data_IF_935591105774
#
_entry.id   IF_935591105774
#
_cell.length_a   1.000
_cell.length_b   1.000
_cell.length_c   1.000
_cell.angle_alpha   90.00
_cell.angle_beta   90.00
_cell.angle_gamma   90.00
#
_symmetry.space_group_name_H-M   'P 1'
#
loop_
_entity.id
_entity.type
_entity.pdbx_description
1 polymer ?
#
# COMPACT_ATOMS: atom_id res chain seq x y z
N UNK A 1 23.06 -28.76 37.12
CA UNK A 1 23.45 -27.40 36.46
C UNK A 1 23.97 -27.20 34.93
N UNK A 2 24.32 -28.35 34.68
CA UNK A 2 25.25 -28.63 32.90
C UNK A 2 24.06 -28.42 32.00
N UNK A 3 22.81 -28.83 32.40
CA UNK A 3 21.08 -29.21 31.22
C UNK A 3 20.94 -27.76 31.45
N UNK A 4 20.71 -26.94 32.42
CA UNK A 4 19.95 -25.40 32.71
C UNK A 4 21.05 -24.46 31.43
N UNK A 5 22.41 -24.31 32.17
CA UNK A 5 23.51 -23.85 31.05
C UNK A 5 22.94 -24.11 29.63
N UNK A 6 23.31 -25.43 29.00
CA UNK A 6 22.74 -25.53 27.76
C UNK A 6 21.46 -25.04 27.06
N UNK A 7 20.49 -24.91 27.95
CA UNK A 7 19.47 -24.84 27.36
C UNK A 7 19.44 -23.49 27.75
N UNK A 8 19.95 -22.61 27.83
CA UNK A 8 20.66 -20.91 27.70
C UNK A 8 19.21 -20.22 29.45
N UNK A 9 19.59 -21.22 30.03
CA UNK A 9 19.19 -20.98 31.19
C UNK A 9 17.86 -21.15 32.29
N UNK A 10 17.21 -22.26 30.73
CA UNK A 10 15.79 -22.04 31.54
C UNK A 10 14.95 -23.72 31.61
N UNK A 11 14.88 -24.42 32.68
CA UNK A 11 14.57 -25.55 32.10
C UNK A 11 13.03 -25.98 32.55
N UNK A 12 12.55 -27.06 31.63
CA UNK A 12 11.88 -27.69 31.61
C UNK A 12 11.31 -29.12 32.54
N UNK A 13 10.66 -29.75 32.95
CA UNK A 13 10.11 -31.13 33.80
C UNK A 13 9.87 -32.32 32.59
N UNK A 14 9.37 -31.55 31.59
CA UNK A 14 9.27 -32.34 30.41
C UNK A 14 10.88 -33.20 29.85
N UNK A 15 11.74 -31.86 29.66
CA UNK A 15 13.00 -31.61 28.74
C UNK A 15 13.65 -32.51 29.86
N UNK A 16 14.11 -32.11 31.40
CA UNK A 16 14.70 -33.16 32.73
C UNK A 16 14.24 -34.57 32.47
N UNK A 17 12.76 -35.21 32.74
CA UNK A 17 12.34 -35.98 32.53
C UNK A 17 12.92 -36.95 31.25
N UNK A 18 12.96 -36.14 29.88
CA UNK A 18 13.54 -36.90 28.73
C UNK A 18 14.77 -36.47 28.59
N UNK A 19 15.53 -36.31 28.89
CA UNK A 19 17.40 -36.24 29.13
C UNK A 19 17.65 -36.71 30.07
N UNK A 20 17.18 -36.49 31.66
CA UNK A 20 17.70 -37.62 32.86
C UNK A 20 17.11 -38.99 32.88
N UNK A 21 15.62 -39.48 32.07
CA UNK A 21 15.01 -40.64 32.19
C UNK A 21 15.79 -41.71 31.70
N UNK A 22 16.95 -41.78 31.86
CA UNK A 22 18.08 -43.07 32.09
C UNK A 22 18.92 -42.97 33.19
N UNK A 23 19.16 -42.13 34.13
CA UNK A 23 19.22 -42.15 35.48
C UNK A 23 18.70 -41.65 36.41
N UNK A 24 17.45 -40.83 36.74
CA UNK A 24 16.98 -40.52 37.58
C UNK A 24 15.43 -40.77 37.23
N UNK A 25 14.24 -41.25 38.15
CA UNK A 25 12.64 -41.50 38.00
C UNK A 25 12.54 -40.09 38.40
N UNK A 26 11.49 -39.79 37.35
CA UNK A 26 10.15 -38.16 37.50
C UNK A 26 10.04 -37.82 39.04
N UNK A 27 10.27 -38.71 40.32
CA UNK A 27 9.91 -38.05 41.54
C UNK A 27 10.95 -37.93 41.89
N UNK A 28 12.13 -38.22 41.93
CA UNK A 28 13.23 -37.62 42.52
C UNK A 28 13.88 -36.13 41.69
N UNK A 29 13.37 -35.79 40.39
CA UNK A 29 13.71 -34.78 39.74
C UNK A 29 12.66 -33.94 40.69
N UNK A 30 11.15 -34.52 40.86
CA UNK A 30 10.26 -33.04 41.12
C UNK A 30 11.01 -32.95 42.53
N UNK A 31 11.25 -33.57 43.65
CA UNK A 31 11.83 -33.35 44.89
C UNK A 31 12.95 -32.38 44.60
N UNK A 32 14.00 -32.89 43.75
CA UNK A 32 15.35 -31.87 43.85
C UNK A 32 14.89 -30.63 42.93
N UNK A 33 13.99 -30.50 42.43
CA UNK A 33 13.55 -28.88 42.20
C UNK A 33 13.04 -28.37 43.02
N UNK A 34 12.32 -28.79 43.91
CA UNK A 34 11.41 -28.49 44.89
C UNK A 34 12.32 -27.75 45.72
N UNK A 35 13.50 -28.66 46.50
CA UNK A 35 14.53 -27.99 47.15
C UNK A 35 15.29 -27.23 46.81
N UNK A 36 15.89 -26.72 45.23
CA UNK A 36 16.72 -25.94 44.85
C UNK A 36 15.32 -24.83 44.70
N UNK A 37 14.12 -25.08 45.00
CA UNK A 37 13.50 -23.58 44.97
C UNK A 37 13.64 -22.87 46.12
N UNK A 38 13.33 -24.03 47.29
CA UNK A 38 13.49 -23.63 48.91
C UNK A 38 14.74 -23.23 48.97
N UNK A 39 16.00 -23.64 49.06
CA UNK A 39 17.28 -22.97 48.55
C UNK A 39 17.38 -21.86 47.89
N UNK A 40 16.48 -21.60 47.19
CA UNK A 40 16.79 -20.25 46.25
C UNK A 40 17.78 -20.12 45.11
N UNK A 41 17.99 -21.05 44.34
CA UNK A 41 18.87 -21.13 43.65
C UNK A 41 18.26 -21.55 42.02
N UNK A 42 16.76 -21.52 42.34
CA UNK A 42 15.86 -21.85 41.13
C UNK A 42 14.72 -21.05 41.31
N UNK A 43 14.37 -20.39 39.88
CA UNK A 43 13.13 -19.46 40.26
C UNK A 43 11.51 -20.38 39.51
N UNK A 44 10.87 -20.80 40.65
CA UNK A 44 9.72 -21.78 39.68
C UNK A 44 8.36 -20.88 38.89
N UNK A 45 7.89 -20.84 37.48
CA UNK A 45 7.44 -20.26 37.15
C UNK A 45 6.11 -21.15 36.62
N UNK A 46 5.04 -20.66 36.32
CA UNK A 46 3.59 -21.52 35.71
C UNK A 46 3.31 -22.47 36.88
N UNK A 47 1.83 -22.99 36.20
CA UNK A 47 1.27 -23.52 37.15
C UNK A 47 0.85 -25.24 36.58
N UNK A 48 0.74 -26.15 37.12
CA UNK A 48 0.60 -27.60 37.03
C UNK A 48 1.68 -27.92 35.68
N UNK A 49 1.21 -28.48 34.35
CA UNK A 49 1.98 -28.90 33.69
C UNK A 49 2.75 -28.29 32.87
N UNK A 50 2.62 -26.88 32.90
CA UNK A 50 3.64 -26.20 32.11
C UNK A 50 4.46 -25.58 33.30
N UNK A 51 4.76 -25.99 34.59
CA UNK A 51 5.97 -25.37 35.17
C UNK A 51 7.17 -25.21 34.85
N UNK A 52 7.64 -24.09 34.56
CA UNK A 52 9.13 -23.87 34.21
C UNK A 52 10.22 -23.33 35.22
N UNK A 53 11.55 -23.41 35.34
CA UNK A 53 12.71 -23.26 36.25
C UNK A 53 13.66 -22.49 35.69
N UNK A 54 13.69 -21.33 36.00
CA UNK A 54 14.69 -20.37 35.58
C UNK A 54 16.13 -20.11 36.63
N UNK A 55 17.11 -19.92 36.27
CA UNK A 55 18.32 -19.53 37.70
C UNK A 55 18.31 -18.13 37.45
N UNK A 56 18.51 -17.71 38.61
CA UNK A 56 18.29 -15.80 39.18
C UNK A 56 19.25 -15.00 38.44
N UNK A 57 20.59 -15.55 37.84
CA UNK A 57 21.50 -14.87 37.01
C UNK A 57 21.41 -14.99 35.61
N UNK A 58 20.18 -15.40 35.32
CA UNK A 58 19.95 -15.37 34.00
C UNK A 58 19.30 -14.05 33.64
N UNK A 59 19.42 -12.93 33.58
CA UNK A 59 18.79 -11.80 33.31
C UNK A 59 18.50 -11.18 32.27
N UNK A 60 18.56 -12.41 30.77
CA UNK A 60 17.84 -11.77 29.57
C UNK A 60 17.23 -12.80 29.09
N UNK A 61 15.86 -13.57 29.56
CA UNK A 61 15.27 -14.57 28.54
C UNK A 61 13.69 -14.10 28.63
N UNK A 62 14.02 -13.42 27.46
CA UNK A 62 12.32 -12.81 27.04
C UNK A 62 11.59 -14.00 26.68
N UNK A 63 10.81 -14.62 28.32
CA UNK A 63 9.78 -15.94 27.69
C UNK A 63 8.87 -15.63 26.82
N UNK A 64 8.41 -14.35 26.43
CA UNK A 64 7.54 -14.32 24.87
C UNK A 64 7.87 -15.34 24.26
N UNK A 65 8.80 -15.95 24.03
CA UNK A 65 9.13 -16.75 22.93
C UNK A 65 8.76 -18.46 22.87
N UNK A 66 8.49 -18.79 24.25
CA UNK A 66 8.32 -19.98 24.85
C UNK A 66 6.79 -20.42 25.08
N UNK A 67 5.89 -19.35 25.19
CA UNK A 67 4.00 -19.33 25.23
C UNK A 67 3.81 -19.16 23.77
N UNK A 68 4.53 -18.69 22.51
CA UNK A 68 4.21 -18.56 21.84
C UNK A 68 3.94 -19.77 20.38
N UNK A 69 4.14 -20.91 21.35
CA UNK A 69 4.27 -22.68 20.11
C UNK A 69 2.50 -23.16 20.27
N UNK A 70 2.07 -22.59 21.84
CA UNK A 70 0.67 -23.63 22.27
C UNK A 70 -0.79 -22.48 22.16
N UNK A 71 -0.28 -20.87 22.14
CA UNK A 71 -1.62 -19.84 22.10
C UNK A 71 -2.14 -19.64 20.63
N UNK A 72 -1.09 -19.85 20.00
CA UNK A 72 -1.65 -19.82 18.32
C UNK A 72 -2.66 -20.40 18.08
N UNK A 73 -3.50 -20.96 19.01
CA UNK A 73 -5.21 -21.45 18.34
C UNK A 73 -6.01 -20.86 18.47
N UNK A 74 -6.27 -19.34 19.47
CA UNK A 74 -7.59 -19.14 19.70
C UNK A 74 -7.25 -17.27 19.96
N UNK A 75 -6.34 -16.58 19.73
CA UNK A 75 -5.94 -15.08 18.94
C UNK A 75 -5.67 -14.75 17.76
N UNK A 76 -5.05 -16.10 17.26
CA UNK A 76 -4.46 -15.38 15.84
C UNK A 76 -5.86 -15.22 14.43
N UNK A 77 -6.65 -15.12 14.54
CA UNK A 77 -7.95 -14.67 14.18
C UNK A 77 -7.71 -13.40 13.58
N UNK A 78 -7.95 -12.20 14.71
CA UNK A 78 -7.92 -10.97 14.27
C UNK A 78 -6.67 -10.31 14.31
N UNK A 79 -5.39 -10.72 15.02
CA UNK A 79 -4.30 -9.88 14.64
C UNK A 79 -3.44 -9.77 13.19
N UNK A 80 -3.30 -10.73 12.67
CA UNK A 80 -3.07 -11.07 11.04
C UNK A 80 -4.02 -10.23 9.92
N UNK A 81 -4.97 -9.38 9.86
CA UNK A 81 -5.52 -8.69 9.04
C UNK A 81 -5.25 -7.58 9.46
N UNK A 82 -4.96 -6.96 11.20
CA UNK A 82 -4.24 -5.55 11.26
C UNK A 82 -2.76 -5.42 11.27
N UNK A 83 -2.10 -6.34 11.43
CA UNK A 83 -0.50 -6.43 10.69
C UNK A 83 -0.06 -5.83 9.37
N UNK A 84 -1.10 -7.02 8.58
CA UNK A 84 -1.34 -6.99 6.85
C UNK A 84 -2.35 -5.32 6.31
N UNK A 85 -2.84 -5.21 7.29
CA UNK A 85 -3.34 -4.01 6.96
C UNK A 85 -2.38 -2.87 6.82
N UNK A 86 -1.66 -2.73 8.30
CA UNK A 86 -1.42 -1.64 8.85
C UNK A 86 0.54 -1.49 7.79
N UNK A 87 0.94 -3.06 7.28
CA UNK A 87 1.68 -3.17 6.33
C UNK A 87 1.34 -2.60 4.73
N UNK A 88 0.41 -2.87 4.22
CA UNK A 88 0.25 -2.25 2.83
C UNK A 88 -0.35 -0.97 3.27
N UNK A 89 -0.69 -0.43 4.32
CA UNK A 89 -0.71 1.01 3.98
C UNK A 89 0.46 1.66 4.63
N UNK A 90 1.04 0.89 5.29
CA UNK A 90 2.62 1.91 5.07
C UNK A 90 3.58 1.52 3.76
N UNK A 91 3.50 0.60 3.05
CA UNK A 91 3.62 0.36 1.67
C UNK A 91 3.19 1.32 0.81
N UNK A 92 1.97 1.47 1.02
CA UNK A 92 1.18 2.70 -0.25
C UNK A 92 1.29 4.27 0.12
N UNK A 93 1.92 4.21 1.79
CA UNK A 93 2.34 5.57 2.06
C UNK A 93 3.80 6.17 1.08
N UNK A 94 4.30 4.61 1.62
CA UNK A 94 6.09 5.39 0.80
C UNK A 94 5.98 5.64 -0.58
N UNK A 95 5.03 3.95 -1.19
CA UNK A 95 5.09 4.36 -2.64
C UNK A 95 4.52 5.33 -3.34
N UNK A 96 2.97 5.88 -2.43
CA UNK A 96 2.76 7.53 -2.46
C UNK A 96 3.78 8.43 -2.75
N UNK A 97 4.81 8.60 -1.58
CA UNK A 97 5.99 9.49 -1.27
C UNK A 97 6.71 9.47 -2.28
N UNK A 98 6.54 8.29 -2.28
CA UNK A 98 7.96 7.90 -4.04
C UNK A 98 7.72 8.54 -4.75
N UNK A 99 6.52 8.25 -5.44
CA UNK A 99 5.60 8.71 -6.73
C UNK A 99 5.61 10.74 -6.29
N UNK A 100 5.36 11.22 -5.39
CA UNK A 100 5.76 12.33 -4.92
C UNK A 100 6.84 13.23 -5.88
N UNK A 101 8.32 12.46 -5.11
CA UNK A 101 9.55 12.79 -5.41
C UNK A 101 9.64 13.07 -7.21
N UNK A 102 9.36 11.78 -7.38
CA UNK A 102 9.30 11.38 -9.06
C UNK A 102 8.59 12.57 -10.03
N UNK A 103 7.52 12.95 -9.54
CA UNK A 103 6.64 14.07 -9.91
C UNK A 103 7.49 15.72 -10.44
N UNK A 104 7.86 15.85 -9.88
CA UNK A 104 8.75 17.02 -9.82
C UNK A 104 10.07 17.32 -10.63
N UNK A 105 10.32 15.49 -11.23
CA UNK A 105 11.25 16.18 -12.23
C UNK A 105 10.34 15.93 -13.91
N UNK A 106 9.04 16.39 -13.82
CA UNK A 106 8.54 16.86 -14.96
C UNK A 106 8.47 18.22 -15.41
N UNK A 107 9.21 18.38 -16.45
CA UNK A 107 9.42 19.48 -17.51
C UNK A 107 8.02 20.57 -17.66
N UNK A 108 7.80 21.31 -16.84
CA UNK A 108 6.72 21.73 -17.30
C UNK A 108 6.46 23.28 -17.86
N UNK A 109 5.68 23.90 -18.84
CA UNK A 109 6.10 25.17 -19.25
C UNK A 109 5.28 26.41 -18.84
N UNK A 110 5.56 27.43 -18.56
CA UNK A 110 4.75 28.67 -18.02
C UNK A 110 3.46 29.01 -17.92
N UNK A 111 2.33 27.68 -18.99
CA UNK A 111 1.47 27.93 -18.74
C UNK A 111 0.56 26.18 -18.06
N UNK A 112 2.00 25.37 -17.14
CA UNK A 112 1.49 24.17 -16.76
C UNK A 112 1.71 22.75 -17.32
N UNK A 113 2.02 23.49 -18.72
CA UNK A 113 1.73 21.80 -19.72
C UNK A 113 3.11 21.25 -19.60
N UNK A 114 2.97 20.25 -19.83
CA UNK A 114 3.89 18.99 -19.70
C UNK A 114 4.90 18.79 -20.62
N UNK A 115 5.70 19.44 -21.03
CA UNK A 115 6.85 19.25 -22.63
C UNK A 115 7.37 17.83 -22.70
N UNK A 116 6.44 17.66 -23.41
CA UNK A 116 7.12 16.28 -23.67
C UNK A 116 8.21 16.15 -25.73
N UNK A 117 9.22 16.04 -25.55
CA UNK A 117 9.93 16.95 -27.04
C UNK A 117 9.49 17.96 -27.46
N UNK A 118 8.66 18.42 -28.55
CA UNK A 118 8.57 19.18 -29.25
C UNK A 118 6.86 19.38 -29.10
N UNK A 119 6.48 18.29 -27.74
CA UNK A 119 4.53 17.85 -27.63
C UNK A 119 4.26 18.60 -26.63
N UNK A 120 3.16 19.16 -26.67
CA UNK A 120 2.70 19.55 -24.89
C UNK A 120 1.74 19.02 -24.40
N UNK A 121 1.90 18.75 -23.16
CA UNK A 121 0.31 17.23 -22.65
C UNK A 121 -0.44 18.46 -21.56
N UNK A 122 -1.23 18.27 -21.70
CA UNK A 122 -2.14 18.91 -20.27
C UNK A 122 -2.63 17.61 -19.86
N UNK A 123 -2.16 17.72 -19.01
CA UNK A 123 -2.29 16.17 -18.03
C UNK A 123 -3.33 16.95 -16.53
N UNK A 124 -3.06 17.66 -15.67
CA UNK A 124 -3.87 18.07 -14.44
C UNK A 124 -4.31 19.62 -14.67
N UNK A 125 -5.59 20.04 -14.66
CA UNK A 125 -6.14 21.47 -14.43
C UNK A 125 -5.18 22.21 -13.53
N UNK A 126 -5.13 21.12 -12.24
CA UNK A 126 -4.57 21.98 -10.97
C UNK A 126 -3.16 23.17 -11.11
N UNK A 127 -2.79 22.36 -12.44
CA UNK A 127 -1.11 23.09 -12.66
C UNK A 127 -1.27 23.74 -13.46
N UNK A 128 -2.27 24.47 -14.24
CA UNK A 128 -2.79 24.91 -15.16
C UNK A 128 -2.64 26.51 -14.84
N UNK A 129 -1.97 27.63 -15.36
CA UNK A 129 -2.26 29.26 -14.90
C UNK A 129 -3.57 29.25 -15.11
N UNK A 130 -3.78 30.14 -14.35
CA UNK A 130 -5.21 30.44 -14.06
C UNK A 130 -5.92 31.36 -15.43
N UNK A 131 -5.41 31.68 -16.22
CA UNK A 131 -5.22 32.82 -17.72
C UNK A 131 -5.51 31.63 -18.47
N UNK A 132 -4.57 30.79 -18.75
CA UNK A 132 -4.41 29.69 -19.55
C UNK A 132 -6.02 28.77 -19.70
N UNK A 133 -6.14 28.64 -17.87
CA UNK A 133 -7.59 27.80 -18.01
C UNK A 133 -8.37 28.74 -18.39
N UNK A 134 -8.84 29.88 -18.15
CA UNK A 134 -9.96 30.82 -18.33
C UNK A 134 -10.10 30.57 -19.84
N UNK A 135 -8.75 31.14 -20.60
CA UNK A 135 -8.70 30.69 -21.99
C UNK A 135 -9.72 29.60 -22.60
N UNK A 136 -9.43 28.36 -22.09
CA UNK A 136 -9.69 26.65 -22.55
C UNK A 136 -11.20 26.86 -21.94
N UNK A 137 -11.75 27.46 -20.87
CA UNK A 137 -12.75 27.44 -20.41
C UNK A 137 -13.84 28.15 -21.69
N UNK A 138 -13.30 29.20 -21.78
CA UNK A 138 -13.98 30.74 -23.37
C UNK A 138 -14.66 29.60 -24.12
N UNK A 139 -13.35 28.74 -24.49
CA UNK A 139 -14.36 28.05 -25.79
C UNK A 139 -14.85 27.29 -25.70
N UNK A 140 -15.71 26.94 -24.47
CA UNK A 140 -16.80 26.01 -24.08
C UNK A 140 -17.97 27.06 -24.02
N UNK A 141 -18.58 27.30 -23.94
CA UNK A 141 -20.33 27.80 -24.13
C UNK A 141 -20.94 27.61 -22.64
N UNK A 142 -21.24 28.70 -21.91
CA UNK A 142 -21.49 28.78 -20.61
C UNK A 142 -23.00 27.50 -20.72
N UNK A 143 -23.55 27.78 -21.33
CA UNK A 143 -25.06 26.60 -21.78
C UNK A 143 -24.55 25.30 -22.02
N UNK A 144 -23.62 25.21 -21.99
CA UNK A 144 -22.91 23.65 -22.32
C UNK A 144 -23.03 23.05 -20.72
N UNK A 145 -22.81 23.80 -19.91
CA UNK A 145 -22.40 23.31 -18.42
C UNK A 145 -23.81 23.00 -18.11
N UNK A 146 -25.00 23.77 -18.29
CA UNK A 146 -26.16 23.64 -17.87
C UNK A 146 -27.06 22.99 -18.06
N UNK A 147 -26.45 22.29 -19.26
CA UNK A 147 -26.75 21.28 -19.68
C UNK A 147 -27.44 20.03 -19.19
N UNK A 148 -28.54 18.91 -18.78
CA UNK A 148 -28.12 17.68 -17.94
C UNK A 148 -27.92 17.10 -18.73
N UNK A 149 -27.80 16.91 -20.25
CA UNK A 149 -27.42 15.65 -21.35
C UNK A 149 -26.56 16.68 -22.22
N UNK A 150 -25.32 15.96 -21.86
CA UNK A 150 -24.78 16.82 -22.98
C UNK A 150 -24.31 16.01 -24.25
N UNK A 151 -24.69 16.92 -25.40
CA UNK A 151 -25.20 16.22 -26.54
C UNK A 151 -23.38 15.82 -27.38
N UNK A 152 -23.46 14.81 -28.16
CA UNK A 152 -22.12 13.97 -28.07
C UNK A 152 -21.68 14.60 -29.27
N UNK A 153 -22.87 15.59 -30.62
CA UNK A 153 -21.79 16.36 -31.42
C UNK A 153 -21.39 17.90 -30.59
N UNK A 154 -21.97 18.00 -30.02
CA UNK A 154 -21.35 19.39 -28.88
C UNK A 154 -20.02 18.84 -28.06
N UNK A 155 -19.84 17.83 -27.77
CA UNK A 155 -19.21 17.08 -27.21
C UNK A 155 -17.25 16.84 -28.07
N UNK A 156 -18.46 16.79 -29.39
CA UNK A 156 -17.26 16.29 -30.32
C UNK A 156 -16.53 17.52 -30.58
N UNK A 157 -16.87 18.71 -30.80
CA UNK A 157 -16.55 20.13 -31.18
C UNK A 157 -15.91 20.61 -30.69
N UNK A 158 -16.26 20.54 -28.62
CA UNK A 158 -15.18 21.07 -28.24
C UNK A 158 -14.15 20.15 -27.65
N UNK A 159 -14.00 18.94 -28.08
CA UNK A 159 -13.07 18.51 -27.45
C UNK A 159 -11.99 18.22 -28.45
N UNK A 160 -12.13 18.54 -29.68
CA UNK A 160 -11.44 18.51 -30.92
C UNK A 160 -11.25 20.27 -30.67
N UNK A 161 -11.51 20.91 -30.63
CA UNK A 161 -11.50 22.26 -30.84
C UNK A 161 -10.02 22.46 -29.01
N UNK A 162 -9.81 21.76 -28.36
CA UNK A 162 -9.21 21.69 -27.04
C UNK A 162 -8.33 20.68 -27.26
N UNK A 163 -8.50 19.91 -28.19
CA UNK A 163 -7.10 18.84 -28.57
C UNK A 163 -6.45 19.56 -29.64
N UNK A 164 -6.88 20.66 -30.29
CA UNK A 164 -6.54 20.97 -31.48
C UNK A 164 -4.42 21.47 -31.08
N UNK A 165 -3.59 21.25 -32.16
CA UNK A 165 -2.21 21.57 -31.21
C UNK A 165 -1.52 20.74 -30.30
N UNK A 166 -2.66 20.51 -29.22
CA UNK A 166 -1.94 19.92 -27.85
C UNK A 166 -2.62 18.87 -27.63
N UNK A 167 -1.61 17.52 -26.54
CA UNK A 167 -2.39 16.93 -26.06
C UNK A 167 -3.24 16.65 -24.57
N UNK A 168 -4.41 16.37 -24.70
CA UNK A 168 -5.25 16.94 -23.72
C UNK A 168 -5.41 15.05 -22.69
N UNK A 169 -4.98 15.27 -21.50
CA UNK A 169 -5.73 14.12 -20.81
C UNK A 169 -6.90 13.78 -21.04
N UNK A 170 -7.44 12.66 -20.23
CA UNK A 170 -8.89 12.16 -19.76
C UNK A 170 -8.94 12.97 -18.76
N UNK A 171 -8.11 13.39 -17.91
CA UNK A 171 -8.52 13.80 -16.29
C UNK A 171 -8.86 15.19 -17.09
N UNK A 172 -8.12 15.69 -17.50
CA UNK A 172 -8.39 17.73 -17.49
C UNK A 172 -9.12 17.75 -19.29
N UNK A 173 -9.74 17.31 -19.76
CA UNK A 173 -10.95 17.25 -20.67
C UNK A 173 -12.12 16.84 -19.74
N UNK A 174 -12.27 16.01 -19.01
CA UNK A 174 -13.89 15.68 -17.57
C UNK A 174 -13.66 16.81 -17.53
N UNK A 175 -12.65 17.77 -16.68
CA UNK A 175 -12.79 18.59 -15.75
C UNK A 175 -13.37 20.00 -16.63
N UNK A 176 -12.78 20.33 -17.41
CA UNK A 176 -12.88 21.34 -18.39
C UNK A 176 -14.59 20.86 -19.10
N UNK A 177 -14.91 19.78 -19.76
CA UNK A 177 -16.31 19.84 -20.25
C UNK A 177 -16.99 19.67 -18.81
N UNK A 178 -16.93 19.74 -17.73
CA UNK A 178 -17.41 18.95 -16.77
C UNK A 178 -18.05 17.58 -16.51
N UNK A 179 -17.96 16.83 -17.03
CA UNK A 179 -17.73 15.66 -17.60
C UNK A 179 -17.48 14.38 -16.25
N UNK A 180 -17.83 13.25 -16.37
CA UNK A 180 -17.51 12.21 -15.35
C UNK A 180 -16.99 11.28 -16.46
N UNK A 181 -15.57 10.92 -16.30
CA UNK A 181 -14.71 10.22 -17.04
C UNK A 181 -14.97 8.40 -17.35
N UNK A 182 -16.66 8.40 -17.01
CA UNK A 182 -16.50 7.00 -17.18
C UNK A 182 -18.03 7.47 -18.82
N UNK A 183 -18.04 8.76 -18.47
CA UNK A 183 -19.01 9.41 -20.32
C UNK A 183 -18.08 9.68 -20.94
N UNK A 184 -17.27 10.59 -20.75
CA UNK A 184 -16.36 10.67 -21.22
C UNK A 184 -15.62 10.32 -21.80
N UNK A 185 -15.01 8.99 -21.42
CA UNK A 185 -14.32 7.41 -22.36
C UNK A 185 -15.22 6.89 -22.86
N UNK A 186 -16.49 6.47 -23.24
CA UNK A 186 -17.27 6.28 -24.09
C UNK A 186 -16.99 7.42 -25.28
N UNK A 187 -17.16 8.48 -25.30
CA UNK A 187 -16.95 9.53 -26.61
C UNK A 187 -15.79 9.12 -27.29
N UNK A 188 -14.43 9.45 -26.01
CA UNK A 188 -13.20 9.38 -27.07
C UNK A 188 -13.13 7.64 -27.41
N UNK A 189 -13.37 7.05 -26.97
CA UNK A 189 -13.47 5.59 -27.32
C UNK A 189 -13.97 5.27 -29.09
N UNK A 190 -14.85 6.44 -29.17
CA UNK A 190 -16.25 6.59 -30.57
C UNK A 190 -14.88 7.41 -31.48
N UNK A 191 -14.67 8.46 -31.07
CA UNK A 191 -13.90 9.44 -31.65
C UNK A 191 -12.38 8.70 -32.11
N UNK A 192 -11.83 8.02 -31.45
CA UNK A 192 -10.38 7.58 -31.69
C UNK A 192 -11.14 6.48 -32.59
N UNK A 193 -12.14 5.53 -32.76
CA UNK A 193 -12.17 4.36 -33.77
C UNK A 193 -12.20 5.68 -34.83
N UNK A 194 -13.19 6.53 -34.85
CA UNK A 194 -13.68 7.68 -35.96
C UNK A 194 -12.37 7.99 -36.91
N UNK A 195 -11.30 8.05 -36.74
CA UNK A 195 -9.89 7.99 -36.72
C UNK A 195 -10.24 9.77 -36.49
N UNK A 196 -10.80 10.10 -35.28
CA UNK A 196 -11.20 11.79 -35.26
C UNK A 196 -10.05 12.40 -34.12
N UNK A 197 -9.48 11.62 -33.53
CA UNK A 197 -8.67 11.50 -32.34
C UNK A 197 -7.69 10.34 -32.17
N UNK A 198 -6.09 11.09 -31.99
CA UNK A 198 -5.04 9.96 -32.05
C UNK A 198 -4.42 10.16 -30.25
N UNK A 199 -4.26 8.25 -30.04
CA UNK A 199 -3.45 8.29 -28.73
C UNK A 199 -2.02 9.09 -28.50
N UNK A 200 -2.01 9.31 -27.10
CA UNK A 200 -0.38 10.00 -26.87
C UNK A 200 0.55 8.33 -26.86
N UNK A 201 -0.09 7.50 -26.36
CA UNK A 201 0.29 6.32 -26.48
C UNK A 201 -0.13 5.46 -26.92
N UNK A 202 -0.61 4.74 -28.43
CA UNK A 202 -0.97 4.08 -29.33
C UNK A 202 -0.88 2.29 -28.88
N UNK A 203 0.98 2.20 -29.01
CA UNK A 203 0.84 1.24 -27.70
C UNK A 203 0.40 0.60 -26.50
N UNK A 204 -0.06 1.52 -25.46
CA UNK A 204 -0.83 0.88 -24.40
C UNK A 204 -1.87 1.59 -24.04
N UNK A 205 -3.54 1.86 -24.78
CA UNK A 205 -4.52 2.40 -24.88
C UNK A 205 -4.98 2.86 -23.87
N UNK A 206 -4.23 1.69 -22.55
CA UNK A 206 -4.87 1.90 -21.12
C UNK A 206 -3.91 2.62 -20.22
N UNK A 207 -2.53 3.17 -20.78
CA UNK A 207 -2.10 3.79 -20.12
C UNK A 207 -2.26 4.65 -18.95
N UNK A 208 -1.85 5.66 -17.83
CA UNK A 208 -2.69 6.08 -17.24
C UNK A 208 -2.28 7.39 -17.45
N UNK A 209 -1.29 7.87 -17.91
CA UNK A 209 -0.64 9.23 -18.47
C UNK A 209 -1.49 9.25 -20.23
N UNK A 210 -2.70 8.12 -20.32
CA UNK A 210 -2.81 8.53 -21.66
C UNK A 210 -3.83 10.07 -21.98
N UNK A 211 -2.86 10.35 -23.20
CA UNK A 211 -3.70 11.68 -23.92
C UNK A 211 -4.25 11.96 -25.11
N UNK A 212 -4.86 12.90 -25.44
CA UNK A 212 -5.56 13.01 -26.80
C UNK A 212 -4.96 14.06 -27.58
N UNK A 213 -5.12 13.82 -29.12
CA UNK A 213 -4.88 14.65 -29.89
C UNK A 213 -5.81 14.42 -30.92
N UNK A 214 -6.00 15.47 -31.63
CA UNK A 214 -6.41 15.73 -32.33
C UNK A 214 -5.83 14.88 -33.71
N UNK A 215 -6.26 14.29 -35.18
CA UNK A 215 -5.52 13.51 -35.64
C UNK A 215 -5.23 14.44 -37.14
N UNK A 216 -3.65 14.69 -37.35
CA UNK A 216 -3.25 15.72 -38.79
C UNK A 216 -3.36 14.70 -39.80
#
# INVERSE_FOLDING_TARGET
MIIAVKNNGWINHKVLSSQLGAIATGRQITLALSELIRKGFILGKGEQKNKFYLLPWAKDIDITQIYTSETIALSHFNSKAQAKAQAKAQAKAQAKAQANIGKNIVNRDRYGRIKFGNQRVIDEICYLDNLFKAQLESIISCDFYNKKKKPPEQVKVYVCALCKDQYVSKNALATLLGMSHSALGKHLKEFVRGNILELAFPQQPTHKDQAYTLKK
#
